data_IF_694769370505
#
_entry.id   IF_694769370505
#
_cell.length_a   1.000
_cell.length_b   1.000
_cell.length_c   1.000
_cell.angle_alpha   90.00
_cell.angle_beta   90.00
_cell.angle_gamma   90.00
#
_symmetry.space_group_name_H-M   'P 1'
#
loop_
_entity.id
_entity.type
_entity.pdbx_description
1 polymer ?
#
# COMPACT_ATOMS: atom_id res chain seq x y z
N UNK A 1 -10.28 21.61 -18.28
CA UNK A 1 -9.05 21.22 -18.52
C UNK A 1 -8.46 22.45 -16.71
N UNK A 2 -8.07 21.39 -16.01
CA UNK A 2 -7.67 22.18 -14.73
C UNK A 2 -6.20 22.11 -14.73
N UNK A 3 -5.21 22.81 -13.72
CA UNK A 3 -3.76 22.73 -13.96
C UNK A 3 -3.03 21.52 -13.71
N UNK A 4 -4.22 20.41 -13.17
CA UNK A 4 -3.35 18.99 -12.86
C UNK A 4 -3.50 18.54 -14.72
N UNK A 5 -4.39 18.53 -15.61
CA UNK A 5 -4.47 17.98 -16.61
C UNK A 5 -3.10 18.62 -17.33
N UNK A 6 -3.08 19.90 -17.43
CA UNK A 6 -1.90 20.56 -17.81
C UNK A 6 -0.44 20.19 -17.58
N UNK A 7 -0.37 19.55 -16.08
CA UNK A 7 1.06 19.20 -15.76
C UNK A 7 0.89 17.43 -16.27
N UNK A 8 -0.28 16.61 -15.83
CA UNK A 8 -0.31 15.40 -16.46
C UNK A 8 0.39 15.36 -18.09
N UNK A 9 -0.52 16.21 -19.47
CA UNK A 9 -0.41 15.92 -20.57
C UNK A 9 0.79 16.77 -20.80
N UNK A 10 1.71 17.47 -19.86
CA UNK A 10 3.29 18.28 -20.32
C UNK A 10 4.06 17.09 -19.85
N UNK A 11 3.92 16.50 -18.69
CA UNK A 11 4.90 15.49 -17.95
C UNK A 11 4.37 14.35 -18.94
N UNK A 12 3.36 13.53 -20.04
CA UNK A 12 3.46 12.64 -20.92
C UNK A 12 3.99 13.12 -22.21
N UNK A 13 3.97 14.44 -22.76
CA UNK A 13 4.63 15.04 -23.84
C UNK A 13 6.12 14.57 -23.39
N UNK A 14 6.71 15.26 -22.41
CA UNK A 14 7.91 15.14 -22.53
C UNK A 14 8.29 13.86 -22.09
N UNK A 15 8.21 12.71 -21.26
CA UNK A 15 8.43 11.52 -21.53
C UNK A 15 8.20 10.50 -23.00
N UNK A 16 7.03 10.77 -23.46
CA UNK A 16 7.05 10.51 -24.96
C UNK A 16 8.43 10.67 -25.83
N UNK A 17 8.85 12.57 -25.47
CA UNK A 17 9.71 12.97 -26.08
C UNK A 17 11.09 12.28 -25.95
N UNK A 18 11.09 12.68 -24.92
CA UNK A 18 12.24 11.92 -24.27
C UNK A 18 12.40 10.23 -24.00
N UNK A 19 11.53 9.26 -24.81
CA UNK A 19 11.28 7.65 -25.15
C UNK A 19 11.85 8.06 -26.79
N UNK A 20 11.93 8.54 -27.38
CA UNK A 20 11.45 8.27 -28.62
C UNK A 20 12.98 9.15 -28.93
N UNK A 21 13.67 10.11 -28.25
CA UNK A 21 14.82 9.71 -28.04
C UNK A 21 15.93 9.34 -27.41
N UNK A 22 15.59 8.74 -26.58
CA UNK A 22 16.44 7.37 -25.64
C UNK A 22 16.46 6.38 -26.05
N UNK A 23 15.11 6.32 -26.86
CA UNK A 23 15.04 4.75 -27.79
C UNK A 23 14.59 3.51 -26.41
N UNK A 24 13.85 2.23 -27.42
CA UNK A 24 13.82 1.37 -26.78
C UNK A 24 14.22 0.56 -25.92
N UNK A 25 16.17 0.31 -26.16
CA UNK A 25 16.95 -0.14 -25.73
C UNK A 25 17.49 0.47 -24.45
N UNK A 26 17.66 1.65 -24.76
CA UNK A 26 18.52 2.82 -23.52
C UNK A 26 17.28 2.85 -22.69
N UNK A 27 15.87 2.52 -22.68
CA UNK A 27 15.11 2.43 -21.49
C UNK A 27 14.78 1.03 -21.01
N UNK A 28 14.80 0.04 -21.68
CA UNK A 28 15.45 -1.18 -21.22
C UNK A 28 16.50 -1.45 -20.40
N UNK A 29 17.81 -0.98 -20.60
CA UNK A 29 19.27 -0.87 -19.46
C UNK A 29 18.85 0.11 -18.72
N UNK A 30 18.32 1.43 -18.75
CA UNK A 30 17.45 2.27 -17.15
C UNK A 30 16.78 1.28 -16.45
N UNK A 31 15.77 0.50 -16.86
CA UNK A 31 15.01 0.32 -16.34
C UNK A 31 15.86 -1.59 -15.45
N UNK A 32 16.22 -2.17 -16.04
CA UNK A 32 16.72 -3.43 -15.61
C UNK A 32 17.95 -2.42 -14.97
N UNK A 33 19.09 -1.96 -15.14
CA UNK A 33 19.89 -0.63 -14.31
C UNK A 33 19.81 -0.41 -13.05
N UNK A 34 18.68 0.12 -12.90
CA UNK A 34 17.93 0.54 -11.64
C UNK A 34 17.36 -0.52 -10.74
N UNK A 35 16.43 -1.81 -11.42
CA UNK A 35 16.19 -2.68 -10.54
C UNK A 35 17.76 -3.33 -9.88
N UNK A 36 18.54 -3.61 -10.84
CA UNK A 36 20.01 -4.17 -10.53
C UNK A 36 20.58 -3.33 -9.58
N UNK A 37 20.93 -2.08 -9.55
CA UNK A 37 21.16 -1.20 -8.75
C UNK A 37 20.63 -1.17 -7.43
N UNK A 38 19.37 -1.45 -6.99
CA UNK A 38 18.47 -1.61 -5.93
C UNK A 38 18.90 -2.79 -5.35
N UNK A 39 19.18 -4.09 -6.02
CA UNK A 39 18.96 -5.51 -5.32
C UNK A 39 20.86 -5.14 -4.78
N UNK A 40 21.70 -5.15 -5.81
CA UNK A 40 22.92 -4.54 -4.70
C UNK A 40 23.32 -3.80 -3.95
N UNK A 41 22.21 -1.99 -4.02
CA UNK A 41 22.36 -1.64 -2.73
C UNK A 41 21.88 -2.56 -1.81
N UNK A 42 21.01 -2.91 -1.61
CA UNK A 42 20.06 -3.64 -0.21
C UNK A 42 21.34 -4.80 -0.03
N UNK A 43 22.08 -5.54 -0.60
CA UNK A 43 23.26 -6.32 -0.69
C UNK A 43 24.18 -5.80 0.27
N UNK A 44 24.84 -4.67 -0.14
CA UNK A 44 26.42 -4.13 0.06
C UNK A 44 26.45 -2.93 0.67
N UNK A 45 25.71 -2.19 0.65
CA UNK A 45 25.33 -0.72 1.70
C UNK A 45 25.65 -0.79 2.81
N UNK A 46 25.44 -1.82 3.62
CA UNK A 46 25.78 -1.95 5.24
C UNK A 46 27.51 -2.59 4.80
N UNK A 47 27.96 -2.79 3.76
CA UNK A 47 29.85 -3.16 3.77
C UNK A 47 30.42 -1.99 3.58
N UNK A 48 30.08 -1.37 2.34
CA UNK A 48 30.28 -0.49 1.76
C UNK A 48 29.91 1.23 2.68
N UNK A 49 29.02 0.86 3.41
CA UNK A 49 28.81 1.76 4.35
C UNK A 49 29.69 2.11 5.75
N UNK A 50 30.50 0.86 6.60
CA UNK A 50 31.42 1.26 7.20
C UNK A 50 32.81 1.80 6.63
N UNK A 51 33.35 1.48 5.77
CA UNK A 51 34.41 1.68 4.90
C UNK A 51 34.01 2.85 4.99
N UNK A 52 32.84 3.35 4.16
CA UNK A 52 32.77 5.21 4.02
C UNK A 52 32.66 6.05 4.99
N UNK A 53 31.56 5.30 6.44
CA UNK A 53 31.66 5.63 7.64
C UNK A 53 33.02 6.48 7.94
N UNK A 54 34.02 5.38 7.70
CA UNK A 54 35.30 5.16 8.26
C UNK A 54 36.61 6.24 7.85
N UNK A 55 36.14 6.34 6.34
CA UNK A 55 36.98 7.86 5.72
C UNK A 55 36.98 8.84 5.83
N UNK A 56 35.33 8.98 5.90
CA UNK A 56 34.64 10.51 6.33
C UNK A 56 34.60 11.13 7.43
N UNK A 57 34.53 10.30 8.84
CA UNK A 57 34.36 10.13 10.08
C UNK A 57 33.12 10.32 10.56
N UNK A 58 32.07 9.79 10.14
CA UNK A 58 30.97 10.18 10.17
C UNK A 58 30.15 9.40 11.01
N UNK A 59 28.90 8.98 11.48
CA UNK A 59 28.20 8.00 12.33
C UNK A 59 27.55 6.95 10.82
N UNK A 60 27.98 5.61 11.52
CA UNK A 60 27.29 4.54 10.62
C UNK A 60 26.26 4.51 9.83
N UNK A 61 25.44 5.19 10.35
CA UNK A 61 24.18 5.16 10.05
C UNK A 61 24.43 6.29 8.39
N UNK A 62 24.52 7.40 8.41
CA UNK A 62 24.91 8.57 7.50
C UNK A 62 25.57 7.56 6.26
N UNK A 63 27.07 6.42 6.96
CA UNK A 63 28.03 5.81 5.80
C UNK A 63 26.86 4.86 5.38
N UNK A 64 26.15 4.11 6.17
CA UNK A 64 25.25 3.23 4.81
C UNK A 64 24.54 4.17 3.75
N UNK A 65 23.84 5.71 4.41
CA UNK A 65 23.03 6.35 3.66
C UNK A 65 23.51 6.92 2.86
N UNK A 66 25.07 7.18 2.50
CA UNK A 66 25.91 7.50 1.37
C UNK A 66 26.11 6.83 0.81
N UNK A 67 26.64 5.65 0.87
CA UNK A 67 27.09 4.02 0.36
C UNK A 67 25.48 3.86 -0.52
N UNK A 68 24.43 3.67 0.07
CA UNK A 68 23.06 3.05 -0.52
C UNK A 68 22.86 4.28 -2.23
N UNK A 69 22.90 5.74 -1.83
CA UNK A 69 23.19 6.43 -2.60
C UNK A 69 24.13 6.23 -3.87
N UNK A 70 25.42 5.90 -3.29
CA UNK A 70 26.76 5.98 -4.43
C UNK A 70 26.66 4.65 -4.94
N UNK A 71 26.07 3.58 -4.37
CA UNK A 71 25.68 2.00 -5.10
C UNK A 71 24.31 2.12 -6.41
N UNK A 72 23.28 2.84 -5.95
CA UNK A 72 22.14 3.13 -6.84
C UNK A 72 22.84 3.53 -7.79
N UNK A 73 22.92 5.27 -7.87
CA UNK A 73 23.76 5.98 -8.65
C UNK A 73 24.96 5.59 -9.74
N UNK A 74 25.79 4.92 -8.60
CA UNK A 74 27.28 4.42 -9.63
C UNK A 74 26.50 2.92 -10.87
N UNK A 75 25.35 2.32 -10.34
CA UNK A 75 25.53 0.78 -10.73
C UNK A 75 24.12 1.72 -11.76
N UNK A 76 23.42 2.70 -11.38
CA UNK A 76 22.15 3.01 -13.15
C UNK A 76 23.04 3.68 -13.75
N UNK A 77 24.42 4.72 -13.61
CA UNK A 77 25.03 5.04 -14.60
C UNK A 77 25.97 4.14 -15.44
N UNK A 78 26.31 3.39 -15.02
CA UNK A 78 27.41 2.29 -15.89
C UNK A 78 26.35 1.63 -16.31
N UNK A 79 24.86 1.23 -16.17
CA UNK A 79 23.90 0.69 -16.78
C UNK A 79 23.42 1.44 -18.04
N UNK A 80 23.00 3.30 -17.99
CA UNK A 80 22.43 3.92 -18.42
C UNK A 80 23.97 3.99 -19.62
N UNK A 81 24.88 4.33 -19.12
CA UNK A 81 25.99 4.51 -20.02
C UNK A 81 26.36 3.08 -20.93
N UNK A 82 26.27 2.03 -20.90
CA UNK A 82 26.31 0.79 -21.46
C UNK A 82 25.32 0.86 -22.63
N UNK A 83 24.07 1.23 -22.40
CA UNK A 83 23.03 1.46 -23.10
C UNK A 83 23.15 2.53 -24.20
N UNK A 84 23.60 3.61 -23.81
CA UNK A 84 24.22 4.85 -24.84
C UNK A 84 25.22 4.06 -25.93
N UNK A 85 26.41 3.76 -25.54
CA UNK A 85 26.72 2.75 -26.47
C UNK A 85 26.60 1.54 -27.31
N UNK A 86 25.75 0.64 -26.55
CA UNK A 86 25.24 -0.26 -27.82
C UNK A 86 24.15 0.66 -28.67
N UNK A 87 23.48 1.80 -28.31
CA UNK A 87 22.91 2.57 -29.06
C UNK A 87 23.48 2.97 -30.33
N UNK A 88 24.50 3.31 -29.70
CA UNK A 88 25.88 4.15 -30.94
C UNK A 88 25.94 3.03 -31.97
N UNK A 89 26.30 2.15 -31.84
CA UNK A 89 26.82 0.79 -32.69
C UNK A 89 25.72 0.06 -33.44
N UNK A 90 24.58 0.72 -33.31
CA UNK A 90 23.66 0.14 -34.25
C UNK A 90 22.57 0.95 -35.02
N UNK A 91 23.26 2.36 -35.31
CA UNK A 91 23.18 3.31 -35.86
C UNK A 91 22.89 3.07 -37.65
N UNK A 92 23.25 1.71 -38.33
CA UNK A 92 23.60 1.24 -39.56
C UNK A 92 21.94 0.59 -40.21
N UNK A 93 20.87 0.63 -39.52
CA UNK A 93 19.55 0.55 -40.24
C UNK A 93 18.53 1.12 -39.73
N UNK A 94 17.74 0.99 -41.02
CA UNK A 94 16.03 1.40 -40.45
C UNK A 94 15.40 1.43 -38.89
N UNK A 95 15.67 0.03 -38.58
CA UNK A 95 15.08 -0.07 -36.69
C UNK A 95 15.30 1.16 -35.80
N UNK A 96 16.75 1.98 -36.53
CA UNK A 96 16.50 3.02 -35.53
C UNK A 96 15.16 3.90 -35.01
N UNK A 97 14.36 4.02 -36.66
CA UNK A 97 13.26 4.50 -35.92
C UNK A 97 12.04 4.05 -35.16
N UNK A 98 12.55 2.52 -35.83
CA UNK A 98 11.40 1.39 -35.12
C UNK A 98 11.80 1.55 -33.06
N UNK A 99 12.97 1.51 -33.01
CA UNK A 99 13.39 1.82 -31.29
C UNK A 99 13.46 3.21 -30.99
N UNK A 100 12.91 3.95 -31.91
CA UNK A 100 12.30 5.37 -31.37
C UNK A 100 11.32 5.48 -30.86
N UNK A 101 10.41 4.70 -31.58
CA UNK A 101 8.68 4.36 -31.56
C UNK A 101 8.14 4.04 -30.58
N UNK A 102 9.22 3.01 -30.19
CA UNK A 102 9.18 1.72 -29.05
C UNK A 102 9.80 2.48 -28.13
N UNK A 103 10.63 3.36 -27.83
CA UNK A 103 10.94 4.19 -26.87
C UNK A 103 9.78 4.88 -26.16
N UNK A 104 9.18 5.74 -27.09
CA UNK A 104 8.13 6.72 -27.37
C UNK A 104 6.66 6.24 -26.39
N UNK A 105 6.40 5.14 -27.25
CA UNK A 105 5.41 4.19 -26.17
C UNK A 105 5.82 3.63 -25.00
N UNK A 106 6.88 3.21 -24.43
CA UNK A 106 7.33 2.71 -23.32
C UNK A 106 7.42 3.64 -22.44
N UNK A 107 8.40 4.94 -22.92
CA UNK A 107 8.57 6.04 -22.05
C UNK A 107 6.66 6.86 -21.67
N UNK A 108 6.16 6.63 -22.82
CA UNK A 108 4.44 6.86 -22.36
C UNK A 108 3.81 6.44 -21.21
N UNK A 109 4.00 4.85 -21.37
CA UNK A 109 3.60 3.94 -21.05
C UNK A 109 3.54 4.14 -19.57
N UNK A 110 4.91 3.91 -19.35
CA UNK A 110 5.58 4.95 -17.73
C UNK A 110 5.46 5.31 -17.12
N UNK A 111 5.45 6.63 -18.04
CA UNK A 111 4.87 7.89 -16.93
C UNK A 111 3.39 7.90 -16.83
N UNK A 112 2.67 7.12 -17.48
CA UNK A 112 1.12 7.22 -17.18
C UNK A 112 0.99 6.25 -16.62
N UNK A 113 1.33 4.83 -15.88
CA UNK A 113 1.84 4.40 -15.39
C UNK A 113 1.80 5.26 -13.26
N UNK A 114 2.96 5.96 -13.94
CA UNK A 114 3.28 6.78 -12.40
C UNK A 114 2.10 7.53 -12.78
N UNK A 115 2.05 8.57 -13.46
CA UNK A 115 0.35 9.36 -12.80
C UNK A 115 -0.90 9.02 -12.22
N UNK A 116 -1.21 7.68 -12.75
CA UNK A 116 -1.97 6.59 -12.33
C UNK A 116 -1.61 6.33 -10.91
N UNK A 117 -0.39 6.39 -10.32
CA UNK A 117 -0.17 5.72 -9.27
C UNK A 117 -0.34 7.05 -8.33
N UNK A 118 0.11 8.47 -8.43
CA UNK A 118 0.20 9.34 -7.98
C UNK A 118 -1.35 9.76 -7.61
N UNK A 119 -2.21 10.00 -8.81
CA UNK A 119 -3.69 9.99 -8.88
C UNK A 119 -4.68 9.28 -7.73
N UNK A 120 -4.06 7.69 -7.41
CA UNK A 120 -4.62 6.72 -6.79
C UNK A 120 -3.94 7.19 -5.11
N UNK A 121 -2.89 7.32 -5.25
CA UNK A 121 -2.33 7.61 -3.58
C UNK A 121 -3.11 9.19 -3.22
N UNK A 122 -3.67 10.12 -4.14
CA UNK A 122 -4.17 11.49 -3.64
C UNK A 122 -5.36 10.96 -3.34
N UNK A 123 -6.11 10.15 -3.82
CA UNK A 123 -7.49 9.63 -3.86
C UNK A 123 -7.87 8.88 -2.57
N UNK A 124 -6.73 8.24 -2.18
CA UNK A 124 -6.41 7.49 -1.01
C UNK A 124 -5.98 8.41 0.31
N UNK A 125 -5.82 9.68 -0.31
CA UNK A 125 -5.45 10.89 0.87
C UNK A 125 -6.08 11.09 1.52
N UNK A 126 -6.66 11.56 3.23
CA UNK A 126 -7.94 12.24 3.83
C UNK A 126 -8.02 13.67 3.15
N UNK A 127 -6.51 14.50 2.39
CA UNK A 127 -6.80 15.91 2.46
C UNK A 127 -7.63 16.59 1.83
N UNK A 128 -8.18 17.19 2.02
CA UNK A 128 -9.41 17.95 1.35
C UNK A 128 -8.57 18.80 0.32
N UNK A 129 -7.84 19.35 0.50
CA UNK A 129 -6.93 20.38 -0.41
C UNK A 129 -6.56 19.45 -2.05
N UNK A 130 -6.46 18.20 -2.08
CA UNK A 130 -5.96 17.21 -2.86
C UNK A 130 -7.30 16.88 -3.88
N UNK A 131 -8.16 16.50 -3.22
CA UNK A 131 -9.35 15.73 -3.57
C UNK A 131 -10.42 17.42 -4.74
N UNK A 132 -10.51 18.29 -4.66
CA UNK A 132 -10.46 19.63 -5.25
C UNK A 132 -10.09 19.75 -6.79
N UNK A 133 -8.76 19.48 -7.00
CA UNK A 133 -7.91 19.40 -7.84
C UNK A 133 -8.55 17.85 -8.58
N UNK A 134 -8.55 16.87 -8.16
CA UNK A 134 -8.81 15.24 -8.68
C UNK A 134 -10.32 15.22 -9.16
N UNK A 135 -11.73 16.07 -8.88
CA UNK A 135 -13.20 15.92 -9.05
C UNK A 135 -13.22 17.02 -10.14
N UNK A 136 -12.29 17.97 -10.59
CA UNK A 136 -12.18 18.99 -11.55
C UNK A 136 -12.01 18.49 -13.14
N UNK A 137 -11.31 17.60 -13.06
CA UNK A 137 -9.90 17.29 -14.16
C UNK A 137 -10.51 15.77 -14.61
N UNK A 138 -11.03 16.16 -16.06
CA UNK A 138 -11.75 15.29 -17.20
C UNK A 138 -10.57 14.04 -17.25
N UNK A 139 -9.60 13.95 -16.94
CA UNK A 139 -8.29 13.46 -17.30
C UNK A 139 -7.88 12.34 -16.51
N UNK A 140 -8.16 12.88 -15.02
CA UNK A 140 -8.16 12.56 -14.29
C UNK A 140 -9.56 11.23 -13.66
N UNK A 141 -10.92 11.67 -14.47
CA UNK A 141 -12.00 11.01 -13.91
C UNK A 141 -11.92 9.30 -15.06
N UNK A 142 -11.30 9.79 -16.70
CA UNK A 142 -11.31 8.86 -17.45
C UNK A 142 -9.97 7.99 -17.09
N UNK A 143 -9.28 8.80 -16.65
CA UNK A 143 -7.98 7.38 -15.98
C UNK A 143 -8.72 6.73 -14.72
N UNK A 144 -9.51 7.27 -14.34
CA UNK A 144 -10.05 6.53 -12.67
C UNK A 144 -10.77 5.30 -13.21
N UNK A 145 -11.71 5.58 -14.43
CA UNK A 145 -12.62 4.55 -14.72
C UNK A 145 -11.61 3.37 -15.67
N UNK A 146 -10.10 3.42 -15.81
CA UNK A 146 -9.30 2.33 -16.50
C UNK A 146 -8.68 1.72 -15.09
N UNK A 147 -8.66 2.25 -13.83
CA UNK A 147 -7.80 1.60 -12.49
C UNK A 147 -8.79 0.07 -12.01
N UNK A 148 -10.19 0.08 -12.71
CA UNK A 148 -10.26 -1.10 -12.00
C UNK A 148 -9.63 -2.50 -13.14
N UNK A 149 -9.22 -2.00 -14.25
CA UNK A 149 -8.30 -2.99 -15.16
C UNK A 149 -7.04 -3.18 -14.37
N UNK A 150 -6.56 -1.72 -14.46
CA UNK A 150 -4.98 -2.20 -13.58
C UNK A 150 -4.96 -3.34 -11.79
N UNK A 151 -6.21 -2.86 -11.11
CA UNK A 151 -6.21 -3.30 -10.46
C UNK A 151 -6.61 -5.08 -10.43
N UNK A 152 -7.08 -5.62 -11.57
CA UNK A 152 -7.58 -7.00 -12.17
C UNK A 152 -5.82 -7.61 -12.57
N UNK A 153 -5.09 -6.60 -12.99
CA UNK A 153 -3.62 -7.19 -13.44
C UNK A 153 -2.64 -7.07 -12.47
N UNK A 154 -3.03 -5.91 -11.33
CA UNK A 154 -2.09 -5.98 -10.39
C UNK A 154 -2.52 -7.36 -9.38
N UNK A 155 -3.22 -7.63 -9.48
CA UNK A 155 -4.36 -8.84 -8.78
C UNK A 155 -3.35 -10.08 -9.32
N UNK A 156 -3.32 -10.11 -10.12
CA UNK A 156 -2.97 -11.42 -11.34
C UNK A 156 -1.49 -11.38 -11.26
N UNK A 157 -0.50 -10.35 -11.40
CA UNK A 157 0.65 -10.29 -10.84
C UNK A 157 0.96 -10.45 -9.55
N UNK A 158 0.77 -9.84 -8.65
CA UNK A 158 0.80 -9.59 -6.74
C UNK A 158 -0.05 -10.62 -6.41
N UNK A 159 0.88 -11.73 -5.98
CA UNK A 159 -0.15 -12.96 -4.95
C UNK A 159 -0.99 -12.53 -3.88
N UNK A 160 -2.02 -12.86 -3.51
CA UNK A 160 -2.93 -12.44 -2.12
C UNK A 160 -2.14 -12.58 -1.18
N UNK A 161 -0.62 -12.71 -0.97
CA UNK A 161 0.23 -12.74 0.00
C UNK A 161 0.74 -10.94 0.83
N UNK A 162 0.18 -10.12 -0.34
CA UNK A 162 0.88 -8.61 -0.13
C UNK A 162 0.56 -8.82 1.61
N UNK A 163 1.46 -8.26 2.27
CA UNK A 163 0.63 -7.94 4.12
C UNK A 163 0.01 -6.87 3.75
N UNK A 164 -1.35 -6.54 4.54
CA UNK A 164 -1.81 -5.58 4.70
C UNK A 164 -1.39 -4.67 5.59
N UNK A 165 -0.69 -3.30 4.76
CA UNK A 165 -0.33 -2.32 5.65
C UNK A 165 -0.98 -1.72 6.38
N UNK A 166 -1.19 -2.17 7.84
CA UNK A 166 -1.80 -1.61 8.85
C UNK A 166 -1.39 -0.07 9.30
N UNK A 167 -1.73 1.25 8.66
CA UNK A 167 -1.36 2.53 8.84
C UNK A 167 -1.72 2.56 10.16
N UNK A 168 -1.40 2.35 11.39
CA UNK A 168 -1.82 2.90 12.81
C UNK A 168 -1.11 4.35 13.32
N UNK A 169 -1.64 4.98 13.73
CA UNK A 169 -1.00 6.22 14.50
C UNK A 169 0.54 5.73 15.01
N UNK A 170 0.68 4.64 15.18
CA UNK A 170 2.35 4.47 16.38
C UNK A 170 3.37 3.73 14.68
N UNK A 171 3.42 4.17 13.56
CA UNK A 171 4.25 3.48 12.55
C UNK A 171 4.04 2.37 11.81
N UNK A 172 4.19 1.56 10.68
CA UNK A 172 4.01 0.69 9.71
C UNK A 172 4.68 -0.75 10.22
N UNK A 173 3.66 -1.50 10.71
CA UNK A 173 4.71 -2.45 11.26
C UNK A 173 3.81 -4.43 10.25
N UNK A 174 4.81 -4.66 10.00
CA UNK A 174 4.58 -5.93 9.21
C UNK A 174 4.15 -7.40 10.51
N UNK A 175 3.13 -7.33 10.47
CA UNK A 175 2.83 -8.72 11.12
C UNK A 175 2.31 -9.79 10.31
N UNK A 176 2.85 -11.23 10.36
CA UNK A 176 1.95 -12.03 9.71
C UNK A 176 0.88 -12.56 11.08
N UNK A 177 -0.53 -12.56 10.34
CA UNK A 177 -1.30 -13.25 11.18
C UNK A 177 -1.57 -14.08 10.71
N UNK A 178 -1.68 -15.39 11.69
CA UNK A 178 -2.72 -16.28 11.30
C UNK A 178 -4.36 -16.16 11.92
N UNK A 179 -5.14 -16.84 10.77
CA UNK A 179 -6.30 -16.33 11.62
C UNK A 179 -7.44 -17.52 12.17
N UNK A 180 -6.40 -18.82 12.12
CA UNK A 180 -6.49 -20.01 13.03
C UNK A 180 -6.75 -19.71 14.39
N UNK A 181 -5.45 -18.63 14.80
CA UNK A 181 -5.66 -18.48 16.25
C UNK A 181 -6.13 -17.95 16.94
N UNK A 182 -7.07 -17.07 15.99
CA UNK A 182 -8.26 -15.97 16.46
C UNK A 182 -9.47 -17.35 16.77
N UNK A 183 -9.98 -18.64 16.21
CA UNK A 183 -10.49 -19.18 16.42
C UNK A 183 -10.77 -19.48 18.33
N UNK A 184 -12.06 -18.85 18.30
CA UNK A 184 -12.68 -19.00 19.41
C UNK A 184 -12.34 -18.60 20.57
N UNK A 185 -12.63 -17.41 20.00
CA UNK A 185 -12.11 -15.66 20.68
C UNK A 185 -13.78 -15.69 21.14
N UNK A 186 -13.45 -14.56 21.84
CA UNK A 186 -14.79 -13.97 22.56
C UNK A 186 -15.38 -12.93 22.03
N UNK A 187 -16.78 -12.67 21.87
CA UNK A 187 -17.51 -11.97 21.40
C UNK A 187 -17.82 -10.76 21.61
N UNK A 188 -17.54 -9.34 21.68
CA UNK A 188 -17.63 -8.12 22.03
C UNK A 188 -19.11 -8.00 22.84
N UNK A 189 -19.74 -8.77 21.92
CA UNK A 189 -21.40 -8.20 21.22
C UNK A 189 -22.14 -8.83 22.28
N UNK A 190 -21.61 -10.43 22.92
CA UNK A 190 -22.26 -11.11 23.94
C UNK A 190 -21.72 -12.06 24.58
N UNK A 191 -20.49 -12.21 24.36
CA UNK A 191 -19.41 -12.84 25.39
C UNK A 191 -19.74 -14.45 25.08
N UNK A 192 -19.96 -14.67 23.36
CA UNK A 192 -20.26 -16.09 23.04
C UNK A 192 -18.33 -16.33 22.21
N UNK A 193 -18.33 -17.52 22.12
CA UNK A 193 -17.00 -17.97 21.41
C UNK A 193 -17.46 -17.56 19.64
N UNK A 194 -16.81 -17.41 19.33
CA UNK A 194 -16.79 -17.29 17.70
C UNK A 194 -15.83 -18.31 17.31
N UNK A 195 -16.84 -18.94 15.79
CA UNK A 195 -16.06 -19.57 15.04
C UNK A 195 -15.28 -19.27 13.96
N UNK A 196 -13.77 -19.69 13.67
CA UNK A 196 -13.34 -19.50 12.04
C UNK A 196 -14.12 -20.17 10.90
N UNK A 197 -14.46 -19.74 9.76
CA UNK A 197 -15.37 -20.44 8.90
C UNK A 197 -14.18 -20.64 7.74
N UNK A 198 -13.12 -20.00 7.65
CA UNK A 198 -11.89 -19.94 6.54
C UNK A 198 -12.41 -18.19 5.92
N UNK A 199 -11.79 -18.09 4.38
CA UNK A 199 -11.78 -16.97 4.06
C UNK A 199 -13.03 -17.10 3.40
N UNK A 200 -13.84 -16.42 2.78
CA UNK A 200 -15.52 -15.56 2.17
C UNK A 200 -14.69 -14.81 1.10
N UNK A 201 -15.06 -15.31 0.01
CA UNK A 201 -15.45 -13.63 -1.03
C UNK A 201 -16.51 -12.40 -0.38
N UNK A 202 -15.71 -11.30 -0.49
CA UNK A 202 -16.70 -10.15 -0.45
C UNK A 202 -16.06 -9.06 -1.02
N UNK A 203 -17.00 -8.55 -2.28
CA UNK A 203 -16.95 -7.97 -3.56
C UNK A 203 -15.93 -8.72 -4.27
N UNK A 204 -14.08 -8.22 -4.41
CA UNK A 204 -13.64 -8.62 -5.16
C UNK A 204 -12.37 -9.21 -4.60
N UNK A 205 -12.50 -9.22 -3.30
CA UNK A 205 -11.38 -9.96 -2.19
C UNK A 205 -12.14 -11.21 -1.54
N UNK A 206 -11.20 -11.69 -0.82
CA UNK A 206 -11.09 -12.67 -0.24
C UNK A 206 -11.21 -12.27 1.28
N UNK A 207 -11.62 -12.62 2.32
CA UNK A 207 -11.48 -11.68 3.92
C UNK A 207 -11.47 -13.07 4.67
N UNK A 208 -10.93 -13.14 6.09
CA UNK A 208 -11.49 -14.11 6.84
C UNK A 208 -13.03 -13.83 7.49
N UNK A 209 -13.96 -14.94 7.73
CA UNK A 209 -14.80 -15.07 7.91
C UNK A 209 -15.12 -15.97 9.27
N UNK A 210 -15.37 -14.76 10.86
CA UNK A 210 -15.70 -15.71 11.72
C UNK A 210 -17.13 -15.08 12.19
N UNK A 211 -17.56 -16.45 12.57
CA UNK A 211 -18.97 -16.12 13.11
C UNK A 211 -19.01 -16.70 14.75
N UNK A 212 -19.94 -15.43 15.64
CA UNK A 212 -20.46 -16.15 16.80
C UNK A 212 -21.19 -16.86 16.67
N UNK A 213 -21.08 -18.48 17.81
CA UNK A 213 -21.93 -19.25 17.49
C UNK A 213 -22.87 -19.20 19.00
N UNK A 214 -23.17 -17.56 19.49
CA UNK A 214 -24.33 -17.62 20.62
C UNK A 214 -25.15 -16.57 19.67
N UNK A 215 -24.67 -15.32 19.35
CA UNK A 215 -25.23 -13.98 18.59
C UNK A 215 -25.45 -14.04 17.30
N UNK A 216 -24.67 -15.57 16.25
CA UNK A 216 -24.74 -15.29 14.83
C UNK A 216 -23.88 -14.33 14.23
N UNK A 217 -23.56 -12.89 14.60
CA UNK A 217 -23.29 -12.09 14.12
C UNK A 217 -21.92 -12.46 13.16
N UNK A 218 -21.38 -12.14 12.15
CA UNK A 218 -20.32 -12.25 11.27
C UNK A 218 -19.11 -11.17 11.34
N UNK A 219 -17.56 -11.64 11.28
CA UNK A 219 -17.04 -10.37 11.39
C UNK A 219 -15.28 -11.29 10.60
N UNK A 220 -14.76 -10.24 10.08
CA UNK A 220 -13.14 -10.57 10.32
C UNK A 220 -12.37 -10.50 11.18
N UNK A 221 -13.01 -10.80 12.55
CA UNK A 221 -12.16 -11.14 13.50
C UNK A 221 -12.30 -9.55 14.59
N UNK A 222 -12.42 -8.21 14.32
CA UNK A 222 -12.74 -7.28 14.70
C UNK A 222 -13.72 -7.55 16.08
N UNK A 223 -14.96 -7.49 15.72
CA UNK A 223 -15.95 -7.88 16.51
C UNK A 223 -15.44 -9.21 18.12
N UNK A 224 -14.20 -9.21 18.14
CA UNK A 224 -13.81 -10.45 19.10
C UNK A 224 -12.95 -9.24 20.00
N UNK A 225 -12.60 -9.74 21.74
CA UNK A 225 -11.85 -9.34 22.23
C UNK A 225 -10.11 -9.40 21.65
N UNK A 226 -9.70 -10.57 21.67
CA UNK A 226 -8.76 -10.89 21.44
C UNK A 226 -8.46 -10.42 19.82
N UNK A 227 -9.36 -10.28 18.93
CA UNK A 227 -8.39 -9.54 17.73
C UNK A 227 -8.81 -8.16 17.45
N UNK A 228 -9.59 -7.45 18.25
CA UNK A 228 -9.61 -6.62 18.57
C UNK A 228 -8.33 -5.91 19.19
N UNK A 229 -7.69 -6.43 20.12
CA UNK A 229 -5.92 -5.76 20.34
C UNK A 229 -5.21 -6.38 19.28
N UNK A 230 -5.50 -7.31 19.28
CA UNK A 230 -4.66 -7.87 17.86
C UNK A 230 -4.65 -7.10 16.92
N UNK A 231 -5.26 -6.03 16.28
CA UNK A 231 -5.69 -5.83 15.11
C UNK A 231 -5.42 -3.91 15.22
N UNK A 232 -5.76 -3.78 16.33
CA UNK A 232 -5.77 -2.40 17.09
C UNK A 232 -5.25 -2.00 18.10
N UNK A 233 -4.39 -2.76 18.48
CA UNK A 233 -3.39 -3.17 19.49
C UNK A 233 -3.51 -1.98 21.45
N UNK A 234 -5.23 -2.03 21.59
CA UNK A 234 -5.74 -1.23 22.56
C UNK A 234 -7.03 -2.08 22.90
N UNK A 235 -7.54 -1.63 23.82
CA UNK A 235 -8.47 -2.47 24.53
C UNK A 235 -9.87 -1.28 23.98
N UNK A 236 -11.13 -2.73 23.70
CA UNK A 236 -12.37 -1.53 23.37
C UNK A 236 -12.98 -0.92 24.44
N UNK A 237 -12.57 -0.77 25.67
CA UNK A 237 -12.92 -0.21 26.86
C UNK A 237 -12.04 1.03 26.74
N UNK A 238 -10.65 1.12 25.73
CA UNK A 238 -9.74 2.15 25.95
C UNK A 238 -10.44 3.21 24.88
N UNK A 239 -10.48 4.30 25.18
CA UNK A 239 -10.83 5.27 24.35
C UNK A 239 -12.55 5.94 23.99
N UNK A 240 -12.96 6.67 23.02
CA UNK A 240 -14.25 7.02 22.80
C UNK A 240 -14.70 5.44 22.25
N UNK A 241 -13.96 4.90 21.97
CA UNK A 241 -14.64 3.20 21.21
C UNK A 241 -15.49 2.76 21.91
N UNK A 242 -15.89 2.49 23.34
CA UNK A 242 -16.79 2.24 24.09
C UNK A 242 -17.91 2.87 23.93
N UNK A 243 -17.98 4.14 23.32
CA UNK A 243 -19.16 5.56 23.48
C UNK A 243 -19.50 5.30 21.95
N UNK A 244 -18.77 5.18 21.16
CA UNK A 244 -19.28 4.63 19.51
C UNK A 244 -19.64 3.55 19.33
N UNK A 245 -19.22 2.54 19.44
CA UNK A 245 -19.05 1.61 18.98
C UNK A 245 -18.48 1.07 18.23
N UNK A 246 -18.43 -0.59 17.81
CA UNK A 246 -17.05 -1.24 17.19
C UNK A 246 -18.07 -1.66 15.95
N UNK A 247 -17.52 -0.92 14.89
CA UNK A 247 -18.42 -1.61 13.63
C UNK A 247 -17.47 -1.86 12.65
N UNK A 248 -17.62 -3.11 11.74
CA UNK A 248 -16.32 -3.28 11.15
C UNK A 248 -16.57 -3.48 8.79
N UNK A 249 -15.50 -2.48 9.15
CA UNK A 249 -15.69 -2.68 7.61
C UNK A 249 -15.95 -3.90 5.96
N UNK A 250 -15.43 -4.77 6.42
CA UNK A 250 -15.63 -5.89 5.72
C UNK A 250 -16.76 -6.25 5.90
N UNK A 251 -17.31 -6.85 7.18
CA UNK A 251 -18.54 -7.43 7.39
C UNK A 251 -18.93 -6.53 8.42
N UNK A 252 -19.52 -5.69 7.88
CA UNK A 252 -20.36 -4.25 8.51
C UNK A 252 -21.92 -4.78 8.91
N UNK A 253 -22.23 -4.33 10.73
CA UNK A 253 -23.34 -4.74 11.04
C UNK A 253 -24.08 -3.35 11.30
N UNK A 254 -25.59 -3.55 10.74
CA UNK A 254 -26.58 -2.37 10.75
C UNK A 254 -26.49 -1.59 11.81
N UNK A 255 -25.98 -1.89 13.19
CA UNK A 255 -25.73 -0.73 14.38
C UNK A 255 -24.42 -1.37 14.94
N UNK A 256 -23.62 -0.27 15.37
CA UNK A 256 -22.42 -0.26 15.95
C UNK A 256 -22.59 -1.50 17.08
N UNK A 257 -21.60 -2.24 17.23
CA UNK A 257 -21.47 -3.42 18.40
C UNK A 257 -20.64 -3.01 20.11
N UNK A 258 -20.92 -2.83 20.93
CA UNK A 258 -20.94 -2.13 22.20
C UNK A 258 -20.66 -3.73 23.14
N UNK A 259 -19.16 -3.10 23.89
CA UNK A 259 -19.06 -4.56 25.17
C UNK A 259 -20.03 -4.33 25.91
N UNK A 260 -20.50 -5.56 25.81
CA UNK A 260 -21.18 -6.06 27.21
C UNK A 260 -20.50 -6.74 28.28
N UNK A 261 -19.16 -6.98 28.18
CA UNK A 261 -18.11 -7.64 29.42
C UNK A 261 -16.79 -7.33 29.42
N UNK A 262 -16.39 -7.53 30.58
CA UNK A 262 -15.15 -7.14 31.23
C UNK A 262 -14.02 -7.69 29.95
N UNK A 263 -13.30 -6.98 29.72
CA UNK A 263 -12.37 -7.57 28.30
C UNK A 263 -11.72 -8.71 29.34
N UNK A 264 -11.63 -10.21 28.58
CA UNK A 264 -10.63 -11.06 29.09
C UNK A 264 -9.52 -11.30 28.90
N UNK A 265 -8.87 -9.99 28.09
CA UNK A 265 -7.24 -9.76 27.66
C UNK A 265 -6.64 -9.03 28.53
N UNK A 266 -7.09 -7.98 28.92
CA UNK A 266 -6.65 -6.75 29.63
C UNK A 266 -7.12 -6.49 31.50
N UNK A 267 -8.75 -6.87 31.26
CA UNK A 267 -9.12 -7.25 32.28
C UNK A 267 -9.94 -5.60 32.72
N UNK A 268 -9.85 -4.56 32.27
CA UNK A 268 -10.17 -3.44 31.74
C UNK A 268 -12.08 -3.78 31.73
N UNK A 269 -12.55 -2.86 32.33
CA UNK A 269 -13.63 -2.31 32.39
C UNK A 269 -14.66 -1.13 32.10
N UNK A 270 -15.73 -0.80 32.05
CA UNK A 270 -16.39 0.63 31.80
C UNK A 270 -15.94 1.40 33.09
N UNK A 271 -15.39 2.55 32.33
CA UNK A 271 -15.16 3.67 33.03
C UNK A 271 -15.83 4.13 34.23
N UNK A 272 -15.72 4.44 35.57
CA UNK A 272 -16.69 4.94 35.98
C UNK A 272 -17.32 6.15 36.06
N UNK A 273 -18.56 6.50 35.75
CA UNK A 273 -19.46 7.51 35.50
C UNK A 273 -19.73 7.88 33.90
N UNK A 274 -19.72 7.04 32.94
CA UNK A 274 -20.46 6.76 32.27
C UNK A 274 -21.59 5.98 32.32
N UNK A 275 -23.07 7.07 31.75
CA UNK A 275 -24.64 7.16 31.36
C UNK A 275 -24.70 5.57 30.57
N UNK A 276 -25.80 5.33 30.82
CA UNK A 276 -26.56 3.79 29.82
C UNK A 276 -26.76 4.10 28.66
N UNK A 277 -26.30 3.01 28.15
CA UNK A 277 -26.03 3.14 26.50
C UNK A 277 -27.12 2.80 25.63
N UNK A 278 -27.64 3.36 24.79
CA UNK A 278 -28.94 3.54 24.08
C UNK A 278 -28.99 1.79 23.11
N UNK A 279 -29.02 1.06 23.93
CA UNK A 279 -28.95 -0.52 22.80
C UNK A 279 -29.01 -1.74 24.09
N UNK A 280 -29.44 -1.23 25.37
CA UNK A 280 -29.52 -2.54 25.82
C UNK A 280 -30.77 -2.92 26.22
N UNK A 281 -32.06 -2.61 25.36
CA UNK A 281 -33.67 -3.11 25.41
C UNK A 281 -33.68 -3.73 23.90
N UNK A 282 -33.59 -4.78 24.05
CA UNK A 282 -34.97 -5.32 23.36
C UNK A 282 -34.33 -6.22 21.75
N UNK A 283 -34.52 -7.53 21.61
CA UNK A 283 -34.48 -8.63 20.80
C UNK A 283 -33.64 -8.83 20.03
#
# INVERSE_FOLDING_TARGET
MNGLDWAIIISLLISVYRGFRSGLVQQLFGLAGSILALVVAFRYCSGLGTALASWLNVSENLGNILAFIVLVVGISSIMAYLGFRWQETTVSSPVFFIDGVAGALFGGLKSLVIWVLILLLMASLPWDVLKKPLYESDLAEDVLKVTPFFYFLQEEVLPAEVPRIFLTPEGVQIRKIKYEDLDGSTCIACGGRVRYHGKEKQGAFYFPRFQCTSCGRASDGCLTFEGYHLFYRRCVWESKTAVTGVNCQVWPEPAPVYPVLPCPVCGKSRPDGFGIFPGAWGY
#
